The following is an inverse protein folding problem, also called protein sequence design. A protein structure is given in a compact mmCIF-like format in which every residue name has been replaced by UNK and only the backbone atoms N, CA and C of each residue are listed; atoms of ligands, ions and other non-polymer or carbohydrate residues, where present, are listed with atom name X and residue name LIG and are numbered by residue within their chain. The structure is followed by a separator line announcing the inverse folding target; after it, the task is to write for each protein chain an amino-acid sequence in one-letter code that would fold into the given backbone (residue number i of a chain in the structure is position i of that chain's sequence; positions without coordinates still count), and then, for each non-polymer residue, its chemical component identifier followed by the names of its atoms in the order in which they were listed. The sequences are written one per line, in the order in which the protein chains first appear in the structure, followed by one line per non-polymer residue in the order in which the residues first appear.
data_IF_260508549813
#
_entry.id   IF_260508549813
#
_cell.length_a   1.000
_cell.length_b   1.000
_cell.length_c   1.000
_cell.angle_alpha   90.00
_cell.angle_beta   90.00
_cell.angle_gamma   90.00
#
_symmetry.space_group_name_H-M   'P 1'
#
loop_
_entity.id
_entity.type
_entity.pdbx_description
1 polymer ?
#
# COMPACT_ATOMS: atom_id res chain seq x y z
N UNK A 1 85.35 -27.04 -42.71
CA UNK A 1 86.23 -27.63 -41.61
C UNK A 1 85.92 -27.46 -40.15
N UNK A 2 85.05 -27.93 -39.19
CA UNK A 2 85.12 -29.39 -39.20
C UNK A 2 85.32 -29.59 -37.68
N UNK A 3 84.29 -29.96 -36.28
CA UNK A 3 84.61 -30.53 -35.49
C UNK A 3 85.01 -29.56 -34.18
N UNK A 4 84.79 -29.22 -33.32
CA UNK A 4 84.23 -30.13 -32.07
C UNK A 4 83.18 -29.86 -30.96
N UNK A 5 82.42 -30.88 -30.56
CA UNK A 5 81.64 -31.30 -29.55
C UNK A 5 82.49 -31.14 -28.12
N UNK A 6 81.60 -31.36 -26.97
CA UNK A 6 80.74 -30.73 -26.36
C UNK A 6 80.87 -30.54 -24.43
N UNK A 7 80.17 -30.14 -23.99
CA UNK A 7 79.46 -30.36 -22.78
C UNK A 7 78.04 -30.04 -21.61
N UNK A 8 77.55 -31.12 -21.47
CA UNK A 8 76.32 -30.99 -20.79
C UNK A 8 76.16 -30.05 -19.54
N UNK A 9 75.21 -29.34 -19.47
CA UNK A 9 74.16 -29.50 -18.27
C UNK A 9 72.84 -29.82 -18.06
N UNK A 10 72.51 -30.11 -17.09
CA UNK A 10 70.65 -30.73 -17.12
C UNK A 10 69.46 -29.94 -16.69
N UNK A 11 68.51 -30.38 -17.16
CA UNK A 11 67.62 -30.53 -16.00
C UNK A 11 66.48 -29.67 -16.21
N UNK A 12 65.11 -30.14 -16.21
CA UNK A 12 63.32 -29.60 -15.55
C UNK A 12 62.50 -28.37 -16.38
N UNK A 13 61.98 -29.46 -17.14
CA UNK A 13 60.32 -28.67 -17.64
C UNK A 13 59.73 -28.01 -16.47
N UNK A 14 59.04 -26.95 -16.41
CA UNK A 14 57.84 -27.08 -15.58
C UNK A 14 56.92 -25.90 -16.71
N UNK A 15 55.56 -26.53 -16.88
CA UNK A 15 54.65 -26.46 -17.43
C UNK A 15 53.94 -25.18 -16.52
N UNK A 16 54.09 -24.23 -17.42
CA UNK A 16 52.80 -23.35 -16.40
C UNK A 16 51.75 -22.90 -17.25
N UNK A 17 50.43 -22.92 -16.83
CA UNK A 17 49.14 -22.89 -17.24
C UNK A 17 48.79 -21.45 -16.60
N UNK A 18 48.11 -20.39 -17.58
CA UNK A 18 48.01 -19.66 -17.38
C UNK A 18 46.51 -19.21 -17.20
N UNK A 19 46.26 -19.05 -15.92
CA UNK A 19 44.67 -19.40 -15.43
C UNK A 19 44.17 -17.89 -15.83
N UNK A 20 42.95 -17.39 -16.43
CA UNK A 20 42.90 -16.63 -17.02
C UNK A 20 41.55 -16.03 -15.44
N UNK A 21 42.22 -15.38 -14.94
CA UNK A 21 41.46 -14.64 -13.38
C UNK A 21 40.15 -13.90 -14.37
N UNK A 22 38.93 -14.73 -13.98
CA UNK A 22 37.42 -14.54 -14.23
C UNK A 22 37.51 -13.68 -12.78
N UNK A 23 37.70 -12.29 -12.72
CA UNK A 23 36.77 -11.69 -11.58
C UNK A 23 35.30 -11.89 -11.67
N UNK A 24 34.75 -12.90 -10.43
CA UNK A 24 32.95 -13.10 -10.38
C UNK A 24 33.21 -12.04 -9.32
N UNK A 25 31.85 -11.04 -9.74
CA UNK A 25 31.58 -10.22 -9.15
C UNK A 25 30.58 -10.86 -8.29
N UNK A 26 30.27 -10.75 -6.92
CA UNK A 26 29.37 -11.56 -6.24
C UNK A 26 28.12 -11.08 -6.67
N UNK A 27 27.36 -11.90 -6.30
CA UNK A 27 25.69 -11.68 -6.94
C UNK A 27 25.11 -10.77 -5.94
N UNK A 28 25.76 -11.13 -4.46
CA UNK A 28 25.03 -9.46 -3.40
C UNK A 28 25.48 -8.05 -3.77
N UNK A 29 26.27 -8.04 -4.55
CA UNK A 29 26.15 -6.57 -5.44
C UNK A 29 25.38 -6.48 -5.80
N UNK A 30 25.38 -6.95 -6.97
CA UNK A 30 23.87 -6.64 -7.96
C UNK A 30 22.43 -6.37 -7.31
N UNK A 31 22.01 -7.09 -6.28
CA UNK A 31 20.89 -7.09 -5.95
C UNK A 31 20.59 -5.79 -4.94
N UNK A 32 21.45 -5.83 -3.72
CA UNK A 32 21.52 -4.63 -3.26
C UNK A 32 21.23 -3.43 -4.08
N UNK A 33 22.24 -3.42 -5.02
CA UNK A 33 21.81 -1.85 -6.33
C UNK A 33 20.88 -1.60 -6.84
N UNK A 34 20.11 -2.96 -7.72
CA UNK A 34 18.76 -3.45 -7.93
C UNK A 34 17.73 -2.94 -7.14
N UNK A 35 18.02 -3.23 -5.57
CA UNK A 35 16.90 -2.87 -4.85
C UNK A 35 16.80 -1.43 -4.66
N UNK A 36 17.87 -0.65 -4.03
CA UNK A 36 18.28 0.49 -3.85
C UNK A 36 18.16 1.57 -5.34
N UNK A 37 18.00 1.16 -6.43
CA UNK A 37 17.64 1.83 -7.25
C UNK A 37 15.46 1.72 -7.85
N UNK A 38 15.50 0.44 -7.56
CA UNK A 38 13.87 0.17 -7.28
C UNK A 38 13.15 0.94 -5.71
N UNK A 39 14.01 1.40 -4.77
CA UNK A 39 13.41 1.95 -3.84
C UNK A 39 13.59 3.42 -4.26
N UNK A 40 14.35 3.97 -4.95
CA UNK A 40 14.83 5.21 -5.01
C UNK A 40 13.65 5.71 -6.28
N UNK A 41 13.13 4.89 -7.26
CA UNK A 41 11.90 4.33 -8.47
C UNK A 41 10.45 4.65 -7.82
N UNK A 42 10.47 4.09 -6.50
CA UNK A 42 9.00 4.49 -5.90
C UNK A 42 9.25 5.30 -5.56
N UNK A 43 9.93 6.22 -4.50
CA UNK A 43 10.11 7.82 -4.11
C UNK A 43 10.05 8.77 -5.25
N UNK A 44 10.36 8.34 -6.30
CA UNK A 44 10.56 9.15 -7.63
C UNK A 44 9.24 9.20 -8.24
N UNK A 45 8.49 8.08 -8.63
CA UNK A 45 7.03 8.11 -8.82
C UNK A 45 6.07 9.59 -8.59
N UNK A 46 6.50 9.93 -7.57
CA UNK A 46 5.63 11.42 -6.85
C UNK A 46 4.53 10.94 -5.85
N UNK A 47 4.49 9.44 -6.01
CA UNK A 47 2.82 8.61 -4.87
C UNK A 47 3.24 8.35 -3.53
N UNK A 48 2.05 8.74 -2.51
CA UNK A 48 2.62 9.19 -1.18
C UNK A 48 3.96 9.35 -0.35
N UNK A 49 4.20 10.64 -1.17
CA UNK A 49 5.26 11.47 -0.31
C UNK A 49 4.96 11.71 1.16
N UNK A 50 3.61 11.97 1.27
CA UNK A 50 3.02 11.57 2.26
C UNK A 50 1.59 10.71 2.74
N UNK A 51 1.54 10.30 3.81
CA UNK A 51 0.46 9.28 4.30
C UNK A 51 -1.13 9.82 3.50
N UNK A 52 -1.62 8.51 2.88
CA UNK A 52 -2.49 9.02 1.26
C UNK A 52 -4.05 9.41 2.36
N UNK A 53 -4.62 9.94 2.14
CA UNK A 53 -5.85 10.21 2.50
C UNK A 53 -7.27 10.15 1.71
N UNK A 54 -8.10 9.58 2.19
CA UNK A 54 -9.59 9.61 0.73
C UNK A 54 -9.93 8.62 1.98
N UNK A 55 -10.88 7.91 1.68
CA UNK A 55 -11.95 7.22 1.77
C UNK A 55 -12.32 5.36 1.31
N UNK A 56 -12.29 4.60 2.21
CA UNK A 56 -12.56 2.94 1.51
C UNK A 56 -13.99 3.09 1.76
N UNK A 57 -14.61 1.77 1.06
CA UNK A 57 -16.12 1.55 1.49
C UNK A 57 -16.07 0.12 2.23
N UNK A 58 -15.35 -0.03 2.97
CA UNK A 58 -15.25 -1.70 3.38
C UNK A 58 -15.68 -1.56 4.74
N UNK A 59 -15.39 -1.08 5.90
CA UNK A 59 -15.78 -0.57 7.21
C UNK A 59 -17.27 -0.29 7.10
N UNK A 60 -18.00 0.39 6.43
CA UNK A 60 -19.09 1.00 6.30
C UNK A 60 -20.44 -0.16 5.38
N UNK A 61 -19.73 -0.38 3.79
CA UNK A 61 -20.47 -0.96 3.16
C UNK A 61 -19.93 -2.39 3.16
N UNK A 62 -18.83 -3.18 3.67
CA UNK A 62 -18.62 -4.38 2.98
C UNK A 62 -18.89 -4.32 1.80
N UNK A 63 -19.40 -5.36 1.49
CA UNK A 63 -19.94 -6.38 -0.03
C UNK A 63 -21.55 -5.18 -0.82
N UNK A 64 -21.77 -4.29 -0.19
CA UNK A 64 -22.86 -3.55 -0.56
C UNK A 64 -22.58 -2.31 -1.25
N UNK A 65 -22.11 -2.60 -2.25
CA UNK A 65 -21.79 -1.22 -2.84
C UNK A 65 -22.08 -0.96 -4.46
N UNK A 66 -22.30 -0.17 -4.99
CA UNK A 66 -22.54 -0.15 -6.32
C UNK A 66 -22.09 1.40 -7.17
N UNK A 67 -22.02 1.90 -8.14
CA UNK A 67 -21.54 2.90 -8.65
C UNK A 67 -22.27 4.14 -8.04
N UNK A 68 -23.72 4.13 -7.90
CA UNK A 68 -24.56 5.28 -7.57
C UNK A 68 -23.92 5.52 -6.13
N UNK A 69 -23.95 4.66 -5.36
CA UNK A 69 -23.25 4.66 -3.99
C UNK A 69 -21.60 5.65 -4.20
N UNK A 70 -20.82 4.90 -5.02
CA UNK A 70 -19.28 5.89 -5.21
C UNK A 70 -19.30 6.57 -5.66
N UNK A 71 -20.13 6.84 -6.39
CA UNK A 71 -20.72 8.48 -7.17
C UNK A 71 -20.86 9.70 -6.28
N UNK A 72 -21.83 9.22 -5.21
CA UNK A 72 -22.94 9.84 -4.39
C UNK A 72 -21.84 10.73 -2.92
N UNK A 73 -20.55 9.40 -2.94
CA UNK A 73 -19.59 9.53 -1.89
C UNK A 73 -19.09 10.16 -2.57
N UNK A 74 -18.25 10.61 -3.43
CA UNK A 74 -17.61 11.00 -4.05
C UNK A 74 -17.89 12.65 -3.89
N UNK A 75 -19.51 12.96 -4.66
CA UNK A 75 -19.90 14.28 -4.19
C UNK A 75 -19.67 14.99 -3.00
N UNK A 76 -19.86 13.63 -2.17
CA UNK A 76 -20.25 14.53 -0.40
C UNK A 76 -18.54 14.57 0.02
N UNK A 77 -17.81 13.77 -0.48
CA UNK A 77 -16.16 14.42 0.10
C UNK A 77 -15.93 15.52 -0.65
N UNK A 78 -16.57 15.95 -1.77
CA UNK A 78 -16.36 17.11 -2.84
C UNK A 78 -17.09 18.53 -1.58
N UNK A 79 -18.30 18.00 -1.53
CA UNK A 79 -19.20 19.02 -1.00
C UNK A 79 -19.09 19.20 0.51
N UNK A 80 -19.04 18.44 1.05
CA UNK A 80 -18.28 18.68 2.84
C UNK A 80 -17.53 19.31 3.26
N UNK A 81 -16.49 19.21 1.70
CA UNK A 81 -14.64 20.39 1.60
C UNK A 81 -13.90 19.05 2.28
N UNK A 82 -14.01 17.77 2.59
CA UNK A 82 -12.56 16.92 2.66
C UNK A 82 -12.05 16.96 1.52
N UNK A 83 -12.25 17.06 0.59
CA UNK A 83 -11.99 17.32 -0.94
C UNK A 83 -10.87 18.36 -0.35
N UNK A 84 -10.79 19.41 -0.28
CA UNK A 84 -9.86 20.39 0.01
C UNK A 84 -8.89 19.91 1.06
N UNK A 85 -9.22 19.49 1.94
CA UNK A 85 -8.78 19.26 3.45
C UNK A 85 -7.13 17.82 3.20
N UNK A 86 -7.45 17.38 1.91
CA UNK A 86 -6.59 16.48 0.94
C UNK A 86 -7.20 14.87 0.91
N UNK A 87 -8.23 15.06 1.48
CA UNK A 87 -9.03 13.80 1.10
C UNK A 87 -9.25 13.21 -0.39
N UNK A 88 -8.41 12.59 -1.10
CA UNK A 88 -8.25 12.25 -2.30
C UNK A 88 -8.35 11.03 -3.17
N UNK A 89 -8.39 10.18 -2.59
CA UNK A 89 -8.82 8.60 -2.81
C UNK A 89 -9.76 8.12 -2.52
N UNK A 90 -10.67 7.56 -3.51
CA UNK A 90 -11.80 7.27 -3.28
C UNK A 90 -11.80 5.53 -3.71
N UNK A 91 -11.45 4.54 -2.52
CA UNK A 91 -11.23 3.29 -2.87
C UNK A 91 -12.21 2.33 -3.00
N UNK A 92 -12.50 1.50 -3.75
CA UNK A 92 -13.29 0.33 -3.96
C UNK A 92 -12.71 -0.36 -2.88
N UNK A 93 -13.25 -1.35 -1.85
CA UNK A 93 -12.89 -2.51 -1.48
C UNK A 93 -13.17 -3.36 -2.46
N UNK A 94 -13.41 -4.74 -1.79
CA UNK A 94 -14.03 -6.29 -2.27
C UNK A 94 -15.58 -6.21 -2.88
N UNK A 95 -15.62 -6.92 -3.84
CA UNK A 95 -17.25 -7.31 -4.18
C UNK A 95 -17.34 -6.20 -5.89
N UNK A 96 -16.79 -5.28 -6.26
CA UNK A 96 -16.63 -4.51 -7.26
C UNK A 96 -16.72 -5.36 -8.51
N UNK A 97 -16.07 -6.79 -8.65
CA UNK A 97 -15.95 -7.84 -10.32
C UNK A 97 -16.97 -8.54 -10.47
N UNK A 98 -17.12 -9.01 -11.62
CA UNK A 98 -17.92 -10.16 -11.81
C UNK A 98 -16.97 -11.57 -11.13
N UNK A 99 -17.70 -12.59 -10.60
CA UNK A 99 -17.48 -13.89 -10.15
C UNK A 99 -16.39 -14.20 -10.95
N UNK A 100 -16.52 -13.91 -12.19
CA UNK A 100 -15.04 -14.97 -12.95
C UNK A 100 -14.69 -14.07 -14.30
N UNK A 101 -13.32 -14.23 -14.05
CA UNK A 101 -12.70 -13.87 -15.40
C UNK A 101 -13.49 -13.62 -16.97
N UNK A 102 -13.24 -12.73 -17.73
CA UNK A 102 -13.67 -13.04 -19.25
C UNK A 102 -12.82 -14.48 -19.62
N UNK A 103 -13.46 -14.44 -21.08
CA UNK A 103 -12.62 -15.66 -21.78
C UNK A 103 -11.31 -15.59 -21.64
N UNK A 104 -10.98 -14.18 -22.24
CA UNK A 104 -9.54 -13.37 -22.21
C UNK A 104 -8.70 -13.31 -21.07
N UNK A 105 -9.19 -13.62 -19.65
CA UNK A 105 -8.54 -13.91 -18.35
C UNK A 105 -8.47 -12.41 -17.69
N UNK A 106 -9.48 -11.12 -18.45
CA UNK A 106 -9.77 -10.07 -17.60
C UNK A 106 -10.42 -9.92 -16.38
N UNK A 107 -10.29 -9.61 -15.45
CA UNK A 107 -10.81 -9.10 -14.75
C UNK A 107 -12.21 -8.18 -15.32
N UNK A 108 -13.49 -8.03 -14.67
CA UNK A 108 -15.15 -7.50 -15.42
C UNK A 108 -15.62 -6.68 -14.21
N UNK A 109 -15.79 -5.38 -14.20
CA UNK A 109 -16.73 -4.69 -13.50
C UNK A 109 -17.63 -5.33 -13.46
N UNK A 110 -18.66 -6.01 -12.09
CA UNK A 110 -20.09 -6.25 -12.01
C UNK A 110 -21.12 -5.35 -12.54
N UNK A 111 -21.56 -5.73 -13.72
CA UNK A 111 -22.74 -5.11 -14.61
C UNK A 111 -23.83 -4.97 -13.71
N UNK A 112 -24.21 -5.73 -12.63
CA UNK A 112 -25.48 -5.48 -12.15
C UNK A 112 -25.28 -4.54 -10.84
N UNK A 113 -23.99 -4.04 -10.76
CA UNK A 113 -23.70 -2.53 -9.35
C UNK A 113 -22.92 -1.63 -9.91
N UNK A 114 -21.95 -1.88 -11.23
CA UNK A 114 -21.10 -1.44 -11.90
C UNK A 114 -20.96 -1.23 -13.51
N UNK A 115 -22.90 -0.54 -13.83
CA UNK A 115 -23.21 -1.34 -15.03
C UNK A 115 -22.40 -0.40 -15.89
N UNK A 116 -21.68 1.23 -16.00
CA UNK A 116 -20.85 1.77 -16.61
C UNK A 116 -19.36 1.32 -16.98
N UNK A 117 -19.03 0.35 -16.00
CA UNK A 117 -17.68 -0.04 -15.91
C UNK A 117 -16.74 0.81 -15.05
N UNK A 118 -15.62 0.40 -14.35
CA UNK A 118 -14.55 1.21 -13.89
C UNK A 118 -14.25 2.16 -14.69
N UNK A 119 -13.73 2.20 -15.68
CA UNK A 119 -13.15 3.31 -16.33
C UNK A 119 -13.93 4.65 -16.31
N UNK A 120 -15.07 4.30 -16.63
CA UNK A 120 -16.01 5.57 -16.75
C UNK A 120 -16.26 6.15 -14.98
N UNK A 121 -16.19 5.18 -13.96
CA UNK A 121 -16.27 5.70 -12.84
C UNK A 121 -14.97 6.33 -12.62
N UNK A 122 -13.96 5.94 -12.95
CA UNK A 122 -12.85 6.61 -12.75
C UNK A 122 -12.51 7.81 -13.54
N UNK A 123 -13.35 8.00 -14.81
CA UNK A 123 -13.41 9.48 -15.37
C UNK A 123 -13.87 10.28 -14.36
N UNK A 124 -15.06 9.96 -14.08
CA UNK A 124 -16.05 10.74 -12.99
C UNK A 124 -15.64 10.83 -11.58
N UNK A 125 -14.28 9.90 -11.24
CA UNK A 125 -13.68 10.27 -10.12
C UNK A 125 -12.65 11.19 -10.40
N UNK A 126 -12.32 11.12 -11.81
CA UNK A 126 -10.80 12.56 -12.08
C UNK A 126 -11.62 13.49 -12.07
N UNK A 127 -12.92 14.05 -12.72
CA UNK A 127 -13.72 15.22 -13.19
C UNK A 127 -13.93 15.33 -11.70
N UNK A 128 -13.31 15.09 -10.94
CA UNK A 128 -13.96 15.77 -9.48
C UNK A 128 -12.72 16.17 -8.58
N UNK A 129 -11.61 15.49 -9.44
CA UNK A 129 -10.17 16.17 -9.24
C UNK A 129 -9.72 14.99 -7.93
N UNK A 130 -10.31 13.98 -7.62
CA UNK A 130 -10.23 12.87 -6.77
C UNK A 130 -9.58 11.72 -7.96
N UNK A 131 -8.88 10.80 -6.92
CA UNK A 131 -8.60 9.44 -7.69
C UNK A 131 -9.22 8.23 -7.32
N UNK A 132 -8.77 7.73 -8.02
CA UNK A 132 -9.58 6.32 -8.11
C UNK A 132 -8.90 5.52 -7.16
N UNK A 133 -9.48 4.62 -6.24
CA UNK A 133 -8.41 3.22 -5.85
C UNK A 133 -9.19 1.79 -5.91
N UNK A 134 -8.80 0.84 -6.17
CA UNK A 134 -9.32 -0.75 -6.40
C UNK A 134 -8.69 -1.65 -5.06
N UNK A 135 -9.33 -3.14 -5.24
CA UNK A 135 -8.87 -3.86 -4.46
C UNK A 135 -8.82 -4.86 -5.54
N UNK A 136 -7.90 -5.84 -5.44
CA UNK A 136 -7.18 -7.25 -5.55
C UNK A 136 -6.91 -7.93 -4.38
N UNK A 137 -6.52 -9.41 -4.99
CA UNK A 137 -6.03 -10.29 -3.86
C UNK A 137 -4.84 -10.96 -4.48
N UNK A 138 -3.72 -11.24 -3.71
CA UNK A 138 -2.45 -11.91 -3.66
C UNK A 138 -2.75 -13.16 -3.98
N UNK A 139 -3.72 -13.67 -3.91
CA UNK A 139 -4.70 -15.13 -4.36
C UNK A 139 -4.96 -15.09 -5.38
N UNK A 140 -5.41 -16.71 -5.60
CA UNK A 140 -6.94 -16.68 -6.24
C UNK A 140 -8.16 -16.29 -6.66
N UNK A 141 -8.79 -16.06 -5.67
CA UNK A 141 -10.26 -15.26 -4.96
C UNK A 141 -9.77 -14.37 -4.26
N UNK A 142 -10.87 -13.50 -4.03
CA UNK A 142 -10.58 -12.20 -2.89
C UNK A 142 -11.25 -13.21 -1.67
N UNK A 143 -11.10 -12.10 -0.34
CA UNK A 143 -11.53 -12.64 0.87
C UNK A 143 -12.83 -12.46 0.89
N UNK A 144 -13.67 -12.06 0.43
CA UNK A 144 -15.18 -12.36 0.09
C UNK A 144 -15.60 -13.61 -0.31
N UNK A 145 -14.44 -14.14 -1.07
CA UNK A 145 -14.59 -15.11 -2.29
C UNK A 145 -16.28 -14.73 -3.20
N UNK A 146 -15.99 -13.50 -3.52
CA UNK A 146 -16.95 -13.42 -4.32
C UNK A 146 -16.32 -12.55 -5.83
N UNK A 147 -15.19 -12.31 -6.10
CA UNK A 147 -14.40 -11.99 -7.35
C UNK A 147 -13.09 -13.18 -7.06
N UNK A 148 -12.64 -13.01 -8.59
CA UNK A 148 -11.17 -13.40 -8.67
C UNK A 148 -10.11 -12.53 -8.05
N UNK A 149 -9.08 -13.12 -7.59
CA UNK A 149 -7.71 -12.61 -7.51
C UNK A 149 -6.62 -12.60 -8.26
N UNK A 150 -5.63 -12.01 -8.24
CA UNK A 150 -4.24 -11.67 -9.12
C UNK A 150 -3.63 -12.27 -9.46
N UNK A 151 -3.24 -13.95 -8.58
CA UNK A 151 -2.40 -14.81 -8.51
C UNK A 151 -1.88 -15.28 -9.76
N UNK A 152 -0.96 -14.86 -10.47
CA UNK A 152 -0.68 -15.71 -12.07
C UNK A 152 -1.35 -14.88 -13.11
N UNK A 153 -2.24 -13.63 -12.87
CA UNK A 153 -3.00 -12.90 -13.40
C UNK A 153 -2.30 -11.03 -13.17
N UNK A 154 -0.60 -10.93 -12.62
CA UNK A 154 -0.32 -9.84 -11.77
C UNK A 154 -0.38 -8.42 -12.99
N UNK A 155 0.43 -8.83 -14.52
CA UNK A 155 0.96 -8.22 -15.77
C UNK A 155 -0.32 -7.59 -16.45
N UNK A 156 -1.49 -8.66 -16.42
CA UNK A 156 -2.75 -8.37 -17.26
C UNK A 156 -3.72 -7.51 -16.23
N UNK A 157 -3.95 -7.60 -15.14
CA UNK A 157 -4.49 -6.78 -13.83
C UNK A 157 -3.91 -5.59 -13.72
N UNK A 158 -2.33 -5.58 -13.96
CA UNK A 158 -1.65 -4.29 -14.09
C UNK A 158 -2.18 -2.95 -15.09
N UNK A 159 -1.75 -3.84 -16.15
CA UNK A 159 -2.28 -3.37 -17.22
C UNK A 159 -3.85 -2.83 -17.32
N UNK A 160 -4.45 -3.53 -17.16
CA UNK A 160 -6.14 -3.65 -17.48
C UNK A 160 -6.61 -2.17 -16.06
N UNK A 161 -6.26 -2.20 -14.83
CA UNK A 161 -6.14 -0.95 -13.94
C UNK A 161 -5.65 0.43 -14.35
N UNK A 162 -4.27 0.44 -15.02
CA UNK A 162 -3.76 1.59 -15.52
C UNK A 162 -4.79 1.94 -16.72
N UNK A 163 -5.33 1.28 -17.74
CA UNK A 163 -6.21 1.26 -18.94
C UNK A 163 -7.02 2.09 -18.35
N UNK A 164 -7.82 1.73 -17.30
CA UNK A 164 -8.98 1.93 -16.53
C UNK A 164 -8.99 3.36 -15.88
N UNK A 165 -7.48 3.71 -15.36
CA UNK A 165 -6.93 4.95 -14.69
C UNK A 165 -7.40 4.99 -13.49
N UNK A 166 -7.26 3.73 -12.58
CA UNK A 166 -6.75 3.06 -11.71
C UNK A 166 -5.84 4.33 -10.86
N UNK A 167 -5.70 4.60 -9.49
CA UNK A 167 -4.79 5.55 -8.68
C UNK A 167 -3.98 4.98 -7.90
N UNK A 168 -4.36 3.92 -7.24
CA UNK A 168 -4.57 3.07 -6.23
C UNK A 168 -4.82 1.70 -5.93
N UNK A 169 -4.34 0.79 -5.93
CA UNK A 169 -4.96 -0.59 -5.22
C UNK A 169 -4.31 -0.82 -4.09
N UNK A 170 -4.99 -1.46 -3.14
CA UNK A 170 -4.94 -2.67 -1.76
C UNK A 170 -5.16 -3.96 -2.68
N UNK A 171 -3.95 -4.21 -2.09
CA UNK A 171 -3.91 -6.03 -2.49
C UNK A 171 -3.66 -6.97 -1.44
N UNK A 172 -4.68 -7.44 -1.44
CA UNK A 172 -4.77 -8.95 0.11
C UNK A 172 -4.14 -10.05 -0.43
N UNK A 173 -4.71 -10.87 0.61
CA UNK A 173 -3.76 -12.04 1.03
C UNK A 173 -4.29 -13.06 0.79
N UNK A 174 -5.98 -13.09 0.90
CA UNK A 174 -6.27 -14.38 0.61
C UNK A 174 -6.10 -15.67 -0.19
N UNK A 175 -6.33 -16.95 0.00
CA UNK A 175 -6.23 -18.00 -1.07
C UNK A 175 -5.18 -17.93 -1.83
N UNK A 176 -3.97 -17.40 -1.13
CA UNK A 176 -3.06 -17.88 -1.85
C UNK A 176 -2.44 -19.44 -1.98
N UNK A 177 -1.43 -19.72 -2.49
CA UNK A 177 -0.71 -20.72 -3.15
C UNK A 177 0.28 -21.34 -1.71
N UNK A 178 0.32 -20.87 -0.58
CA UNK A 178 1.28 -20.79 0.01
C UNK A 178 2.71 -19.81 0.21
N UNK A 179 3.04 -19.46 -1.11
CA UNK A 179 4.31 -19.30 -1.59
C UNK A 179 4.13 -17.46 -0.68
N UNK A 180 5.27 -17.68 -0.19
CA UNK A 180 6.03 -16.26 0.78
C UNK A 180 4.93 -14.73 0.03
N UNK A 181 4.67 -13.73 0.97
CA UNK A 181 3.77 -12.62 0.20
C UNK A 181 5.14 -11.82 0.29
N UNK A 182 6.27 -11.82 0.09
CA UNK A 182 7.42 -10.86 -0.35
C UNK A 182 7.55 -11.51 -2.09
N UNK A 183 7.07 -12.72 -2.33
CA UNK A 183 7.52 -13.31 -3.47
C UNK A 183 6.19 -12.71 -4.19
N UNK A 184 4.86 -13.13 -3.73
CA UNK A 184 3.32 -12.58 -4.56
C UNK A 184 3.46 -10.67 -4.44
N UNK A 185 4.01 -10.51 -3.30
CA UNK A 185 3.69 -8.87 -3.82
C UNK A 185 4.85 -7.93 -4.41
N UNK A 186 5.83 -8.60 -4.76
CA UNK A 186 6.92 -8.13 -5.55
C UNK A 186 6.99 -8.37 -7.11
N UNK A 187 5.52 -9.30 -7.48
CA UNK A 187 5.13 -10.01 -8.85
C UNK A 187 4.19 -9.15 -9.37
N UNK A 188 3.18 -7.74 -8.53
CA UNK A 188 2.16 -7.21 -8.30
C UNK A 188 2.52 -5.83 -8.23
N UNK A 189 4.09 -5.90 -7.78
CA UNK A 189 4.81 -4.53 -7.71
C UNK A 189 5.19 -4.21 -9.07
N UNK A 190 6.04 -5.46 -9.30
CA UNK A 190 6.90 -5.08 -11.16
C UNK A 190 5.64 -5.28 -11.95
N UNK A 191 4.48 -5.28 -12.12
CA UNK A 191 3.96 -5.39 -12.93
C UNK A 191 2.95 -3.75 -12.98
N UNK A 192 2.55 -3.36 -11.80
CA UNK A 192 2.52 -2.01 -11.58
C UNK A 192 2.87 -1.10 -12.64
N UNK A 193 4.47 -1.17 -12.24
CA UNK A 193 5.76 -0.45 -13.20
C UNK A 193 5.55 -0.20 -14.21
N UNK A 194 5.28 -2.18 -14.67
CA UNK A 194 5.60 -2.12 -16.11
C UNK A 194 3.77 -1.55 -16.88
N UNK A 195 2.99 -1.30 -16.12
CA UNK A 195 1.58 -0.53 -16.28
C UNK A 195 1.60 0.82 -16.94
N UNK A 196 3.29 1.48 -16.49
CA UNK A 196 3.48 2.47 -16.84
C UNK A 196 2.61 3.96 -16.08
N UNK A 197 1.42 3.37 -15.36
CA UNK A 197 0.63 4.45 -14.54
C UNK A 197 1.27 4.26 -13.30
N UNK A 198 1.94 5.59 -12.71
CA UNK A 198 1.81 5.32 -11.13
C UNK A 198 0.34 5.40 -10.70
N UNK A 199 0.75 4.06 -9.40
CA UNK A 199 -0.55 3.62 -8.95
C UNK A 199 -0.45 3.42 -7.26
N UNK A 200 -0.43 3.79 -6.64
CA UNK A 200 -0.03 3.88 -5.16
C UNK A 200 -0.29 2.26 -4.79
N UNK A 201 0.50 1.39 -4.53
CA UNK A 201 0.32 0.02 -4.11
C UNK A 201 0.55 -0.38 -2.57
N UNK A 202 -0.76 -0.60 -2.15
CA UNK A 202 -0.93 -0.78 -0.16
C UNK A 202 -1.24 -2.45 -0.37
N UNK A 203 0.14 -2.56 0.69
CA UNK A 203 -0.09 -3.97 0.46
C UNK A 203 -1.11 -4.59 2.00
N UNK A 204 -1.48 -5.65 2.16
CA UNK A 204 -2.91 -6.20 2.94
C UNK A 204 -2.43 -7.44 3.65
N UNK A 205 -1.15 -7.65 3.61
CA UNK A 205 -1.15 -9.66 4.41
C UNK A 205 -0.80 -9.42 6.04
N UNK A 206 -1.76 -8.35 6.57
CA UNK A 206 -2.01 -8.55 8.21
C UNK A 206 -1.05 -8.45 9.17
N UNK A 207 0.18 -8.25 8.53
CA UNK A 207 1.62 -8.19 9.27
C UNK A 207 2.01 -9.57 9.68
N UNK A 208 1.62 -10.04 8.22
CA UNK A 208 2.32 -12.00 8.39
C UNK A 208 3.84 -11.55 7.75
N UNK A 209 4.81 -11.56 9.06
CA UNK A 209 6.57 -11.86 8.52
C UNK A 209 6.79 -10.30 8.62
N UNK A 210 5.66 -9.75 9.35
CA UNK A 210 6.60 -8.40 9.62
C UNK A 210 6.76 -6.92 8.38
N UNK A 211 6.12 -6.68 7.52
CA UNK A 211 5.95 -5.80 6.11
C UNK A 211 7.05 -4.88 6.79
N UNK A 212 6.38 -4.40 8.19
CA UNK A 212 7.66 -2.91 8.24
C UNK A 212 9.16 -3.18 7.58
N UNK A 213 9.69 -4.46 7.60
CA UNK A 213 10.93 -4.96 7.40
C UNK A 213 11.26 -4.89 5.68
N UNK A 214 9.87 -5.23 4.68
CA UNK A 214 10.57 -5.44 3.56
C UNK A 214 9.44 -4.79 2.58
N UNK A 215 7.54 -4.48 2.66
CA UNK A 215 6.94 -3.87 2.10
C UNK A 215 7.49 -2.76 1.55
N UNK A 216 7.66 -1.99 2.06
CA UNK A 216 8.72 -0.54 1.45
C UNK A 216 10.13 -0.59 0.34
N UNK A 217 10.07 -1.46 -0.01
CA UNK A 217 11.00 -2.65 -1.38
C UNK A 217 9.74 -2.56 -2.30
N UNK A 218 8.47 -2.88 -1.97
CA UNK A 218 7.43 -2.91 -3.25
C UNK A 218 6.38 -2.36 -3.39
N UNK A 219 5.73 -1.73 -2.40
CA UNK A 219 4.87 -0.86 -2.18
C UNK A 219 5.22 0.39 -1.09
N UNK A 220 4.02 1.14 -1.08
CA UNK A 220 4.11 2.59 -0.17
C UNK A 220 3.18 2.92 0.89
N UNK A 221 2.32 1.56 0.89
CA UNK A 221 2.05 1.49 2.49
C UNK A 221 1.59 -0.02 2.76
N UNK A 222 1.56 -1.05 4.06
CA UNK A 222 1.31 -2.04 4.30
C UNK A 222 0.68 -2.12 5.69
N UNK A 223 -0.35 -2.97 5.81
CA UNK A 223 -1.13 -3.43 7.25
C UNK A 223 -0.32 -3.80 7.74
N UNK A 224 -0.39 -3.63 8.90
CA UNK A 224 0.70 -3.94 10.58
C UNK A 224 -0.06 -4.75 11.05
N UNK A 225 -1.36 -4.92 11.07
CA UNK A 225 -2.30 -5.94 12.05
C UNK A 225 -3.55 -6.64 10.90
N UNK A 226 -4.23 -7.33 12.00
CA UNK A 226 -5.89 -8.14 11.55
C UNK A 226 -6.54 -6.69 11.24
N UNK A 227 -7.81 -6.83 10.81
CA UNK A 227 -8.58 -5.66 10.45
C UNK A 227 -9.23 -5.21 11.54
N UNK A 228 -9.19 -3.96 11.57
CA UNK A 228 -9.78 -2.90 12.84
C UNK A 228 -11.66 -3.20 12.95
N UNK A 229 -12.33 -3.24 13.67
CA UNK A 229 -13.22 -3.10 14.00
C UNK A 229 -13.67 -1.81 14.86
N UNK A 230 -14.69 -1.19 14.91
CA UNK A 230 -15.49 0.08 15.26
C UNK A 230 -15.97 -0.11 16.69
N UNK A 231 -14.71 -0.47 17.16
CA UNK A 231 -14.61 -0.56 18.76
C UNK A 231 -13.29 0.23 19.59
N UNK A 232 -13.60 0.17 20.98
CA UNK A 232 -11.98 0.87 21.64
C UNK A 232 -10.97 -0.17 21.82
N UNK A 233 -11.08 -1.06 22.10
CA UNK A 233 -10.76 -2.40 22.51
C UNK A 233 -9.92 -2.51 20.87
N UNK A 234 -10.35 -2.28 19.60
CA UNK A 234 -9.90 -2.73 18.56
C UNK A 234 -8.68 -1.40 18.36
N UNK A 235 -9.14 -0.51 18.01
CA UNK A 235 -8.68 0.96 17.85
C UNK A 235 -7.37 0.93 18.87
N UNK A 236 -7.36 0.84 20.04
CA UNK A 236 -6.13 0.77 21.03
C UNK A 236 -5.16 -0.58 20.84
N UNK A 237 -5.79 -1.36 20.77
CA UNK A 237 -4.85 -2.98 20.45
C UNK A 237 -4.24 -2.96 19.24
N UNK A 238 -4.65 -2.14 17.98
CA UNK A 238 -3.94 -1.84 16.56
C UNK A 238 -3.27 -0.55 17.15
N UNK A 239 -3.26 0.64 17.32
CA UNK A 239 -2.10 1.38 17.72
C UNK A 239 -1.38 0.61 18.57
N UNK A 240 -1.46 0.40 19.76
CA UNK A 240 -0.12 -0.88 20.03
C UNK A 240 0.64 -1.46 19.45
N UNK A 241 0.11 -2.15 19.04
CA UNK A 241 0.96 -3.12 17.45
C UNK A 241 1.74 -2.37 16.86
N UNK A 242 1.38 -1.37 16.06
CA UNK A 242 1.62 -0.30 14.94
C UNK A 242 2.60 0.65 15.63
N UNK A 243 2.87 0.33 16.69
CA UNK A 243 3.83 2.04 17.23
C UNK A 243 4.94 1.01 17.30
N UNK A 244 5.21 0.14 17.63
CA UNK A 244 6.81 -0.52 17.06
C UNK A 244 7.27 -0.58 16.00
N UNK A 245 6.52 0.09 15.07
CA UNK A 245 7.05 0.03 13.39
C UNK A 245 7.61 1.35 13.35
N UNK A 246 7.62 2.16 13.94
CA UNK A 246 7.60 3.54 13.25
C UNK A 246 8.89 4.09 12.63
N UNK A 247 10.04 2.78 13.50
CA UNK A 247 11.05 3.31 12.64
C UNK A 247 11.54 2.69 10.95
N UNK A 248 10.21 2.40 10.36
CA UNK A 248 10.21 1.75 8.93
C UNK A 248 9.48 2.43 8.08
N UNK A 249 8.31 3.96 8.69
CA UNK A 249 7.79 4.68 8.24
C UNK A 249 8.31 5.87 7.55
N UNK A 250 8.17 6.44 6.55
CA UNK A 250 8.46 7.75 6.03
C UNK A 250 8.18 8.35 4.67
N UNK A 251 8.33 9.11 4.20
CA UNK A 251 7.94 9.71 3.19
C UNK A 251 8.06 8.69 1.74
N UNK A 252 7.20 8.17 0.85
CA UNK A 252 6.60 7.45 -0.06
C UNK A 252 6.74 5.54 0.81
N UNK A 253 6.71 5.56 2.27
CA UNK A 253 6.16 4.21 2.79
C UNK A 253 5.98 3.81 4.08
N UNK A 254 4.47 3.68 4.20
CA UNK A 254 3.62 4.19 5.61
C UNK A 254 3.39 2.82 5.94
N UNK A 255 3.56 2.76 7.60
CA UNK A 255 2.60 1.53 8.15
C UNK A 255 1.53 1.93 8.26
N UNK A 256 0.37 0.73 7.50
CA UNK A 256 -0.96 1.39 7.87
C UNK A 256 -1.52 0.34 8.93
N UNK A 257 -2.41 1.07 9.94
CA UNK A 257 -2.96 0.69 11.07
C UNK A 257 -4.37 0.22 10.66
N UNK A 258 -4.42 0.24 9.40
CA UNK A 258 -6.31 -0.06 9.33
C UNK A 258 -6.86 1.11 8.76
N UNK A 259 -8.32 1.02 8.04
CA UNK A 259 -8.88 2.32 8.45
C UNK A 259 -9.38 3.13 9.08
N UNK A 260 -9.96 4.05 8.96
CA UNK A 260 -10.39 5.07 10.13
C UNK A 260 -12.29 4.64 10.38
N UNK A 261 -12.55 4.21 11.69
CA UNK A 261 -13.84 3.82 12.19
C UNK A 261 -14.69 5.31 12.17
N UNK A 262 -13.88 6.46 12.68
CA UNK A 262 -14.56 7.76 12.70
C UNK A 262 -16.44 7.76 11.77
N UNK A 263 -17.56 8.02 12.99
CA UNK A 263 -18.89 7.96 12.50
C UNK A 263 -19.27 7.08 12.23
N UNK A 264 -18.68 5.91 12.46
CA UNK A 264 -19.49 4.47 12.48
C UNK A 264 -20.76 4.21 13.38
N UNK A 265 -20.96 4.43 14.62
CA UNK A 265 -21.42 4.48 15.92
C UNK A 265 -21.29 3.80 16.90
N UNK A 266 -19.91 2.74 16.80
CA UNK A 266 -19.47 1.86 17.65
C UNK A 266 -18.70 2.40 19.07
N UNK A 267 -18.64 3.61 18.39
CA UNK A 267 -17.59 4.21 19.91
C UNK A 267 -18.11 5.32 20.27
N UNK A 268 -17.68 6.26 21.32
CA UNK A 268 -18.28 7.25 21.47
C UNK A 268 -17.22 8.43 20.66
N UNK A 269 -17.79 10.18 21.14
CA UNK A 269 -16.94 10.65 20.29
C UNK A 269 -15.51 11.54 20.74
N UNK A 270 -15.01 10.78 21.87
CA UNK A 270 -14.24 11.04 22.41
C UNK A 270 -12.92 10.02 22.02
N UNK A 271 -13.53 8.79 22.14
CA UNK A 271 -12.80 7.48 21.40
C UNK A 271 -12.55 7.95 20.46
N UNK A 272 -13.71 8.32 19.21
CA UNK A 272 -13.36 8.49 18.15
C UNK A 272 -12.27 10.04 17.69
N UNK A 273 -12.11 10.80 18.33
CA UNK A 273 -10.77 11.98 18.38
C UNK A 273 -9.38 11.19 18.97
N UNK A 274 -9.80 10.47 19.65
CA UNK A 274 -8.74 10.05 20.08
C UNK A 274 -7.99 9.05 19.07
N UNK A 275 -8.99 8.21 18.23
CA UNK A 275 -8.63 7.34 16.86
C UNK A 275 -8.02 8.43 16.34
N UNK A 276 -8.65 9.39 15.85
CA UNK A 276 -8.27 10.38 14.75
C UNK A 276 -7.12 10.50 15.07
N UNK A 277 -6.34 11.41 16.23
CA UNK A 277 -5.24 12.06 16.64
C UNK A 277 -4.51 11.30 16.53
N UNK A 278 -4.84 9.65 17.01
CA UNK A 278 -3.64 8.59 16.98
C UNK A 278 -2.68 8.25 15.49
N UNK A 279 -4.12 8.46 14.47
CA UNK A 279 -3.56 7.72 12.97
C UNK A 279 -3.21 8.82 12.61
N UNK A 280 -3.49 10.00 12.92
CA UNK A 280 -2.64 11.45 12.20
C UNK A 280 -0.94 11.57 12.73
N UNK A 281 -1.16 11.19 14.22
CA UNK A 281 0.25 10.88 14.87
C UNK A 281 1.09 10.23 14.53
N UNK A 282 1.01 8.77 14.07
CA UNK A 282 1.24 7.89 13.63
C UNK A 282 1.81 7.80 11.84
N UNK A 283 1.33 8.98 11.27
CA UNK A 283 1.80 9.27 9.85
C UNK A 283 0.76 8.08 9.02
N UNK A 284 -0.23 7.92 10.12
CA UNK A 284 -1.31 6.60 9.09
C UNK A 284 -1.38 7.12 7.82
N UNK A 285 -1.69 6.50 7.18
CA UNK A 285 -3.01 6.52 6.05
C UNK A 285 -4.47 7.06 6.44
N UNK A 286 -4.98 7.82 6.24
CA UNK A 286 -6.02 8.58 6.83
C UNK A 286 -7.48 8.16 5.54
N UNK A 287 -7.55 6.47 5.65
CA UNK A 287 -8.82 6.48 4.80
C UNK A 287 -10.44 6.51 5.59
N UNK A 288 -11.12 7.39 5.52
CA UNK A 288 -12.66 7.02 6.00
C UNK A 288 -13.06 6.20 5.73
N UNK A 289 -13.75 5.40 6.99
CA UNK A 289 -14.11 3.92 6.63
C UNK A 289 -16.05 4.49 6.65
N UNK A 290 -16.63 5.72 7.37
CA UNK A 290 -17.77 5.84 7.68
C UNK A 290 -18.95 6.30 6.48
N UNK A 291 -20.30 6.46 6.51
CA UNK A 291 -20.70 6.54 5.37
C UNK A 291 -20.97 8.48 5.16
N UNK A 292 -19.62 9.31 4.48
CA UNK A 292 -19.75 10.32 4.66
C UNK A 292 -21.05 10.98 3.58
N UNK A 293 -21.86 10.51 3.17
CA UNK A 293 -22.88 11.24 2.82
C UNK A 293 -23.91 11.75 3.57
N UNK A 294 -23.97 11.18 4.81
CA UNK A 294 -24.88 11.25 6.03
C UNK A 294 -24.21 11.54 7.36
N UNK A 295 -22.59 11.80 7.47
CA UNK A 295 -21.85 11.96 8.63
C UNK A 295 -22.47 13.24 9.25
N UNK A 296 -22.27 13.06 10.29
CA UNK A 296 -22.77 14.01 11.72
C UNK A 296 -21.90 15.04 11.28
N UNK A 297 -22.29 16.54 12.10
CA UNK A 297 -21.49 17.65 11.95
C UNK A 297 -20.13 17.46 13.01
N UNK A 298 -19.89 16.24 14.15
CA UNK A 298 -19.39 16.30 15.06
C UNK A 298 -18.32 15.12 14.62
N UNK A 299 -18.73 14.17 13.73
CA UNK A 299 -18.06 13.14 12.88
C UNK A 299 -17.43 14.16 11.71
N UNK A 300 -17.56 14.73 10.67
CA UNK A 300 -17.21 15.98 10.08
C UNK A 300 -16.13 17.01 11.11
N UNK A 301 -16.35 17.23 12.11
CA UNK A 301 -15.67 18.55 12.93
C UNK A 301 -14.02 17.21 13.09
N UNK A 302 -14.24 16.23 13.32
CA UNK A 302 -13.00 15.43 14.07
C UNK A 302 -12.35 14.85 12.40
N UNK A 303 -12.82 14.67 11.29
CA UNK A 303 -12.12 14.34 10.09
C UNK A 303 -11.81 15.64 9.52
N UNK A 304 -12.65 16.66 10.17
CA UNK A 304 -12.44 17.91 8.72
C UNK A 304 -11.24 19.18 9.76
N UNK A 305 -10.73 18.34 11.20
CA UNK A 305 -9.36 18.95 11.60
C UNK A 305 -8.44 19.31 11.20
N UNK A 306 -8.14 19.97 10.40
CA UNK A 306 -6.77 20.68 9.63
C UNK A 306 -5.84 20.74 10.44
N UNK A 307 -5.70 21.14 11.91
CA UNK A 307 -4.70 21.20 12.46
C UNK A 307 -3.74 19.84 12.66
N UNK A 308 -4.92 18.83 12.49
CA UNK A 308 -4.76 17.60 13.20
C UNK A 308 -3.90 16.58 11.78
N UNK A 309 -4.95 16.46 10.94
CA UNK A 309 -4.35 16.96 9.24
C UNK A 309 -2.90 17.09 9.39
N UNK A 310 -2.75 18.43 9.43
CA UNK A 310 -1.41 19.16 9.11
C UNK A 310 -0.45 18.18 9.87
N UNK A 311 -0.20 17.59 11.29
CA UNK A 311 0.14 16.67 12.15
C UNK A 311 0.53 15.52 11.25
N UNK A 312 -0.45 14.98 10.69
CA UNK A 312 -0.17 13.61 9.96
C UNK A 312 0.10 13.99 8.52
N UNK A 313 0.05 15.30 8.02
CA UNK A 313 1.10 15.29 6.34
C UNK A 313 1.96 16.37 6.89
N UNK A 314 2.80 16.54 8.07
CA UNK A 314 4.08 16.87 7.93
C UNK A 314 4.91 16.47 7.32
N UNK A 315 5.86 17.25 6.68
CA UNK A 315 6.98 16.94 5.60
C UNK A 315 7.88 16.38 5.90
N UNK A 316 8.44 16.32 7.32
CA UNK A 316 9.35 15.64 7.73
C UNK A 316 9.16 13.61 8.04
N UNK A 317 7.87 13.55 8.06
CA UNK A 317 6.94 12.15 8.04
C UNK A 317 7.35 11.37 8.71
N UNK A 318 8.22 11.77 10.02
CA UNK A 318 8.43 10.58 11.16
C UNK A 318 6.97 10.14 12.01
N UNK A 319 7.09 8.93 11.94
CA UNK A 319 5.92 8.35 12.65
C UNK A 319 6.28 8.29 14.10
N UNK A 320 5.13 9.11 14.68
CA UNK A 320 4.82 9.63 16.35
C UNK A 320 4.96 8.00 16.83
N UNK A 321 5.62 8.15 18.29
CA UNK A 321 5.33 7.05 19.00
C UNK A 321 4.96 7.36 20.71
N UNK A 322 4.62 6.31 21.05
CA UNK A 322 4.29 5.92 22.42
C UNK A 322 5.66 6.32 23.55
N UNK A 323 5.84 7.66 24.03
CA UNK A 323 6.93 7.58 24.84
C UNK A 323 6.84 7.09 26.55
N UNK A 324 5.62 7.32 26.92
CA UNK A 324 5.12 6.75 28.53
C UNK A 324 4.12 6.40 28.60
N UNK A 325 3.79 4.98 29.55
CA UNK A 325 2.44 4.67 29.40
C UNK A 325 2.00 4.16 31.19
N UNK A 326 1.39 4.93 31.87
CA UNK A 326 1.31 4.41 33.45
C UNK A 326 -0.19 4.60 33.95
N UNK A 327 -0.86 4.11 34.05
CA UNK A 327 -2.06 3.57 34.79
C UNK A 327 -2.80 3.79 33.56
N UNK A 328 -3.21 3.62 32.00
CA UNK A 328 -4.15 4.13 31.35
C UNK A 328 -3.73 5.21 30.29
N UNK A 329 -2.79 6.30 31.36
CA UNK A 329 -2.31 7.47 30.78
C UNK A 329 -1.43 7.42 29.84
N UNK A 330 -1.20 7.71 28.55
CA UNK A 330 0.12 7.66 27.39
C UNK A 330 0.33 8.80 27.14
N UNK A 331 1.87 9.27 26.94
CA UNK A 331 1.72 10.23 26.51
C UNK A 331 3.02 9.62 24.50
N UNK A 332 2.44 10.54 23.73
CA UNK A 332 3.08 10.06 22.57
C UNK A 332 3.52 11.47 22.26
N UNK A 333 4.48 11.24 21.46
CA UNK A 333 5.82 12.46 20.84
C UNK A 333 5.58 12.33 19.45
N UNK A 334 6.03 13.16 18.96
CA UNK A 334 6.17 13.02 16.98
C UNK A 334 7.07 14.45 17.27
N UNK A 335 7.99 14.46 15.83
CA UNK A 335 8.22 15.40 16.08
C UNK A 335 8.17 16.16 14.24
N UNK A 336 8.36 17.48 14.17
CA UNK A 336 7.95 18.03 12.75
C UNK A 336 8.84 19.17 12.57
N UNK A 337 8.74 19.43 11.32
CA UNK A 337 9.35 20.84 10.76
C UNK A 337 8.90 22.01 11.24
N UNK A 338 9.77 23.15 11.40
CA UNK A 338 9.59 24.26 11.98
C UNK A 338 9.06 24.99 11.27
#
# INVERSE_FOLDING_TARGET
MGLTMPFLFASLFHLLWHVHQVTASSPVNSTHRSQQAYTHSLLANGVARNPPMGWNSWNHFHCDIDEKTIKSTVDAIVSTGLARLGYKYVNLDDCWAEGERDNAGNLRAKASTFPSGIKALADYVHSKGLKLGIYADAGKRTCSNKMPGSLGHEYQDARTFAEWGVDYLKYDNCYNDGSKPQTRYAAMSRALRNAGRPILFSLCEWGQEDPAKWAGSYGHTWRTTGDINDTWASITSIADSNNIWGRYAGPGRWNDPDMLEVGNGGMNIEEYRSHFSIWALMKAPLLIGCDVRSASKETLTILGNKEVIDVNQDSLGVQGRKIRSNGGLEVNRFEHTT
#
